data_IF_027734417890
#
_entry.id   IF_027734417890
#
_cell.length_a   1.000
_cell.length_b   1.000
_cell.length_c   1.000
_cell.angle_alpha   90.00
_cell.angle_beta   90.00
_cell.angle_gamma   90.00
#
_symmetry.space_group_name_H-M   'P 1'
#
loop_
_entity.id
_entity.type
_entity.pdbx_description
1 polymer ?
#
# COMPACT_ATOMS: atom_id res chain seq x y z
N UNK A 1 -4.77 17.67 15.93
CA UNK A 1 -4.22 17.41 14.88
C UNK A 1 -4.51 15.95 14.72
N UNK A 2 -4.50 15.03 15.26
CA UNK A 2 -4.86 13.78 15.06
C UNK A 2 -5.95 12.98 14.92
N UNK A 3 -7.45 13.52 14.78
CA UNK A 3 -8.35 13.47 14.47
C UNK A 3 -8.80 13.75 12.67
N UNK A 4 -8.25 14.70 12.26
CA UNK A 4 -8.19 14.38 10.72
C UNK A 4 -8.05 13.53 9.61
N UNK A 5 -6.49 13.07 9.63
CA UNK A 5 -5.89 12.03 9.04
C UNK A 5 -6.88 10.78 9.69
N UNK A 6 -7.25 10.26 10.61
CA UNK A 6 -7.86 8.86 11.47
C UNK A 6 -9.47 8.70 10.88
N UNK A 7 -10.01 10.05 10.24
CA UNK A 7 -11.60 10.28 9.72
C UNK A 7 -11.52 9.90 8.00
N UNK A 8 -10.37 10.16 7.23
CA UNK A 8 -9.92 10.05 6.17
C UNK A 8 -10.19 8.65 5.60
N UNK A 9 -9.71 8.05 6.64
CA UNK A 9 -9.84 5.88 6.02
C UNK A 9 -11.40 5.70 6.37
N UNK A 10 -11.84 6.37 7.39
CA UNK A 10 -13.59 6.41 7.91
C UNK A 10 -14.31 6.93 6.98
N UNK A 11 -14.16 8.13 6.46
CA UNK A 11 -14.82 8.66 5.35
C UNK A 11 -14.83 7.73 4.29
N UNK A 12 -14.14 7.45 3.74
CA UNK A 12 -13.70 6.67 2.57
C UNK A 12 -14.01 4.93 2.48
N UNK A 13 -13.86 4.48 3.89
CA UNK A 13 -14.21 3.58 4.07
C UNK A 13 -15.91 3.16 3.81
N UNK A 14 -16.39 4.39 4.76
CA UNK A 14 -18.44 4.69 4.65
C UNK A 14 -18.36 4.76 3.07
N UNK A 15 -18.09 5.77 2.37
CA UNK A 15 -18.67 5.78 0.96
C UNK A 15 -18.53 4.62 0.17
N UNK A 16 -17.69 3.64 -0.09
CA UNK A 16 -17.34 2.64 -0.26
C UNK A 16 -18.72 1.96 0.00
N UNK A 17 -18.52 1.63 1.58
CA UNK A 17 -19.90 0.65 1.69
C UNK A 17 -21.52 1.12 1.70
N UNK A 18 -21.48 2.57 1.69
CA UNK A 18 -22.77 3.39 0.66
C UNK A 18 -23.28 2.64 -0.15
N UNK A 19 -22.44 2.23 -1.28
CA UNK A 19 -22.80 1.51 -2.50
C UNK A 19 -23.31 0.17 -2.38
N UNK A 20 -22.98 -0.53 -0.84
CA UNK A 20 -23.54 -1.58 -0.55
C UNK A 20 -24.48 -1.52 0.51
N UNK A 21 -25.11 -0.65 0.81
CA UNK A 21 -26.45 -0.13 2.18
C UNK A 21 -27.51 -0.65 1.76
N UNK A 22 -27.73 -2.04 1.08
CA UNK A 22 -29.06 -2.42 0.72
C UNK A 22 -28.80 -4.42 1.23
N UNK A 23 -27.68 -4.50 1.62
CA UNK A 23 -27.15 -5.60 1.65
C UNK A 23 -27.79 -6.19 3.33
N UNK A 24 -27.59 -7.37 3.47
CA UNK A 24 -27.24 -7.93 4.82
C UNK A 24 -26.62 -7.78 5.76
N UNK A 25 -26.28 -7.47 7.00
CA UNK A 25 -25.43 -6.82 7.80
C UNK A 25 -24.35 -7.47 7.96
N UNK A 26 -24.14 -9.01 7.92
CA UNK A 26 -23.16 -9.79 7.82
C UNK A 26 -22.30 -9.36 6.70
N UNK A 27 -23.09 -9.17 5.76
CA UNK A 27 -22.16 -9.11 4.23
C UNK A 27 -21.51 -8.16 4.40
N UNK A 28 -21.90 -6.72 4.99
CA UNK A 28 -21.53 -5.38 5.48
C UNK A 28 -20.11 -5.67 6.33
N UNK A 29 -20.15 -6.48 7.48
CA UNK A 29 -18.97 -6.31 8.03
C UNK A 29 -17.97 -7.47 7.41
N UNK A 30 -18.05 -8.43 6.52
CA UNK A 30 -16.93 -9.16 5.85
C UNK A 30 -16.61 -8.62 4.85
N UNK A 31 -17.28 -7.59 3.69
CA UNK A 31 -16.78 -6.41 3.00
C UNK A 31 -16.04 -5.56 3.78
N UNK A 32 -16.44 -4.96 5.02
CA UNK A 32 -15.56 -4.07 5.94
C UNK A 32 -14.24 -4.73 5.91
N UNK A 33 -13.99 -5.63 6.31
CA UNK A 33 -13.14 -6.32 6.96
C UNK A 33 -12.01 -6.94 5.81
N UNK A 34 -12.37 -7.00 4.64
CA UNK A 34 -11.69 -7.66 3.40
C UNK A 34 -10.97 -6.17 2.70
N UNK A 35 -12.03 -5.19 2.89
CA UNK A 35 -11.82 -4.13 2.09
C UNK A 35 -10.26 -2.90 3.44
N UNK A 36 -10.06 -3.52 4.99
CA UNK A 36 -9.56 -3.53 5.58
C UNK A 36 -8.29 -3.51 5.35
N UNK A 37 -8.53 -4.97 5.25
CA UNK A 37 -7.46 -6.50 5.25
C UNK A 37 -6.53 -5.64 3.92
N UNK A 38 -6.86 -5.76 2.65
CA UNK A 38 -6.55 -5.36 0.89
C UNK A 38 -5.72 -3.89 1.20
N UNK A 39 -6.26 -2.99 1.99
CA UNK A 39 -5.17 -2.16 2.05
C UNK A 39 -4.20 -2.04 2.95
N UNK A 40 -4.41 -2.69 4.00
CA UNK A 40 -3.08 -3.13 4.75
C UNK A 40 -2.46 -3.82 4.15
N UNK A 41 -2.38 -4.86 3.42
CA UNK A 41 -1.78 -5.83 2.47
C UNK A 41 -1.35 -4.98 1.30
N UNK A 42 -1.69 -4.21 0.30
CA UNK A 42 -1.42 -3.42 -0.80
C UNK A 42 -0.14 -1.99 0.09
N UNK A 43 -0.39 -1.46 1.02
CA UNK A 43 0.62 -0.83 1.58
C UNK A 43 1.71 -1.57 2.18
N UNK A 44 1.79 -2.34 3.05
CA UNK A 44 2.56 -3.26 3.79
C UNK A 44 3.81 -3.88 2.50
N UNK A 45 2.95 -4.64 1.40
CA UNK A 45 3.62 -5.24 0.65
C UNK A 45 3.97 -4.41 -0.24
N UNK A 46 3.88 -2.90 -0.67
CA UNK A 46 4.40 -1.99 -1.31
C UNK A 46 5.39 -1.14 -0.70
N UNK A 47 5.34 -1.23 0.94
CA UNK A 47 6.98 -0.40 1.34
C UNK A 47 8.03 -1.71 1.76
N UNK A 48 7.60 -2.72 1.52
CA UNK A 48 8.22 -3.79 1.63
C UNK A 48 9.46 -4.23 0.41
N UNK A 49 8.65 -4.17 -0.83
CA UNK A 49 9.34 -4.06 -2.04
C UNK A 49 9.83 -2.99 -2.72
N UNK A 50 9.81 -1.27 -1.67
CA UNK A 50 10.03 -0.61 -2.03
C UNK A 50 11.68 -0.62 -0.92
N UNK A 51 11.23 -1.20 0.02
CA UNK A 51 12.55 -1.12 1.76
C UNK A 51 13.94 -2.07 0.46
N UNK A 52 13.38 -3.25 0.02
CA UNK A 52 14.61 -3.85 -0.55
C UNK A 52 15.42 -3.76 -1.96
N UNK A 53 14.32 -2.27 -2.53
CA UNK A 53 14.96 -1.50 -3.15
C UNK A 53 16.49 -0.71 -3.03
N UNK A 54 15.62 -0.25 -1.87
CA UNK A 54 16.54 0.53 -1.32
C UNK A 54 17.77 0.37 -0.86
N UNK A 55 18.14 -0.65 0.11
CA UNK A 55 19.14 -1.74 0.69
C UNK A 55 19.89 -1.67 -0.64
N UNK A 56 19.29 -2.63 -2.12
CA UNK A 56 19.98 -3.01 -2.89
C UNK A 56 20.54 -1.22 -3.74
N UNK A 57 19.87 -0.75 -3.36
CA UNK A 57 21.07 0.84 -4.12
C UNK A 57 22.22 1.11 -3.43
N UNK A 58 21.49 1.14 -1.45
CA UNK A 58 22.45 1.49 -0.53
C UNK A 58 24.03 0.74 -0.54
N UNK A 59 23.87 -0.41 -1.05
CA UNK A 59 24.98 -1.42 -0.75
C UNK A 59 25.80 -1.46 -2.05
N UNK A 60 24.72 -1.20 -3.24
CA UNK A 60 25.87 -0.61 -4.51
C UNK A 60 26.20 0.56 -4.12
N UNK A 61 26.18 1.59 -3.55
CA UNK A 61 26.82 2.70 -3.25
C UNK A 61 28.01 2.56 -2.02
N UNK A 62 27.64 1.71 -1.27
CA UNK A 62 28.43 1.38 -0.33
C UNK A 62 30.16 0.22 -1.26
N UNK A 63 29.30 0.02 -1.72
CA UNK A 63 30.74 -0.99 -3.30
C UNK A 63 31.20 0.08 -4.63
N UNK A 64 30.72 1.19 -4.31
CA UNK A 64 31.21 2.17 -5.41
C UNK A 64 30.57 1.63 -6.43
N UNK A 65 29.39 0.78 -7.22
CA UNK A 65 28.67 0.09 -8.36
C UNK A 65 27.44 1.10 -8.30
N UNK A 66 27.25 0.79 -9.91
CA UNK A 66 25.63 1.59 -10.32
C UNK A 66 24.38 0.65 -9.12
N UNK A 67 24.04 0.95 -8.50
CA UNK A 67 22.66 0.19 -8.15
C UNK A 67 21.83 -0.28 -9.12
N UNK A 68 20.86 -0.74 -8.70
CA UNK A 68 19.48 -1.65 -9.64
C UNK A 68 18.83 0.06 -10.43
N UNK A 69 18.97 -0.02 -11.67
CA UNK A 69 18.37 1.11 -12.23
C UNK A 69 17.57 0.53 -13.64
N UNK A 70 17.28 -0.52 -14.11
CA UNK A 70 16.39 -0.90 -15.50
C UNK A 70 14.99 -0.86 -15.82
N UNK A 71 14.43 -0.87 -14.62
CA UNK A 71 12.54 -1.11 -14.59
C UNK A 71 12.25 0.52 -14.16
N UNK A 72 11.61 1.40 -14.63
CA UNK A 72 11.09 2.51 -14.23
C UNK A 72 11.65 3.42 -14.31
N UNK A 73 10.90 4.71 -13.69
CA UNK A 73 12.08 6.27 -13.11
C UNK A 73 13.17 5.81 -11.98
N UNK A 74 14.08 5.70 -11.83
CA UNK A 74 15.19 5.55 -11.13
C UNK A 74 15.20 3.89 -10.70
N UNK A 75 14.97 3.12 -11.59
CA UNK A 75 14.34 2.01 -10.93
C UNK A 75 13.25 1.69 -9.54
N UNK A 76 12.51 2.38 -9.80
CA UNK A 76 11.41 1.97 -8.59
C UNK A 76 10.69 0.47 -8.93
N UNK A 77 10.25 0.24 -10.39
CA UNK A 77 8.97 -0.35 -10.92
C UNK A 77 9.97 -2.01 -10.39
N UNK A 78 11.44 -2.00 -10.47
CA UNK A 78 11.95 -2.97 -10.44
C UNK A 78 11.39 -4.23 -9.43
N UNK A 79 10.85 -4.14 -8.20
CA UNK A 79 10.14 -5.16 -7.32
C UNK A 79 8.83 -6.12 -8.04
N UNK A 80 8.09 -4.83 -9.14
CA UNK A 80 7.11 -5.74 -9.72
C UNK A 80 7.69 -5.84 -11.40
N UNK A 81 8.79 -5.94 -11.40
CA UNK A 81 9.13 -6.41 -12.90
C UNK A 81 9.62 -7.73 -12.75
#
# INVERSE_FOLDING_TARGET
MSGFLDQIFVLGKERVLALFAGAPEWLLQVISSLLTISVLLAVFLTLFALMSLFERKILARIQNRLGPNRVGPFGLLQPAA
#
